data_IF_715654357502
#
_entry.id   IF_715654357502
#
_cell.length_a   1.000
_cell.length_b   1.000
_cell.length_c   1.000
_cell.angle_alpha   90.00
_cell.angle_beta   90.00
_cell.angle_gamma   90.00
#
_symmetry.space_group_name_H-M   'P 1'
#
loop_
_entity.id
_entity.type
_entity.pdbx_description
1 polymer ?
#
# COMPACT_ATOMS: atom_id res chain seq x y z
N UNK A 1 -13.74 -14.90 -25.80
CA UNK A 1 -15.22 -15.38 -24.91
C UNK A 1 -14.47 -14.23 -23.62
N UNK A 2 -15.65 -13.50 -23.48
CA UNK A 2 -15.58 -13.21 -22.28
C UNK A 2 -16.05 -13.71 -20.97
N UNK A 3 -15.07 -13.65 -20.41
CA UNK A 3 -15.07 -14.61 -18.85
C UNK A 3 -16.00 -13.09 -18.10
N UNK A 4 -17.17 -13.31 -18.04
CA UNK A 4 -17.55 -12.37 -16.88
C UNK A 4 -17.66 -12.76 -15.26
N UNK A 5 -17.12 -13.04 -14.16
CA UNK A 5 -17.52 -13.47 -13.04
C UNK A 5 -18.39 -13.17 -12.22
N UNK A 6 -19.46 -14.02 -12.46
CA UNK A 6 -20.76 -13.95 -11.25
C UNK A 6 -19.86 -13.78 -10.08
N UNK A 7 -19.92 -12.49 -9.83
CA UNK A 7 -19.50 -11.97 -8.14
C UNK A 7 -20.93 -11.01 -7.92
N UNK A 8 -21.44 -12.30 -6.90
CA UNK A 8 -21.74 -11.70 -5.64
C UNK A 8 -21.26 -10.59 -4.72
N UNK A 9 -21.28 -9.23 -4.38
CA UNK A 9 -21.11 -8.63 -3.45
C UNK A 9 -21.61 -8.75 -2.48
N UNK A 10 -21.46 -9.76 -1.45
CA UNK A 10 -21.82 -9.74 0.13
C UNK A 10 -21.20 -8.55 1.01
N UNK A 11 -22.81 -7.62 0.71
CA UNK A 11 -22.65 -6.75 2.14
C UNK A 11 -22.27 -7.16 3.45
N UNK A 12 -21.03 -6.83 3.62
CA UNK A 12 -20.48 -7.39 5.09
C UNK A 12 -20.90 -6.83 6.25
N UNK A 13 -21.75 -5.72 5.79
CA UNK A 13 -22.28 -4.42 7.22
C UNK A 13 -23.04 -4.07 6.85
N UNK A 14 -24.45 -4.33 7.33
CA UNK A 14 -26.03 -3.72 6.94
C UNK A 14 -26.16 -2.62 7.64
N UNK A 15 -25.66 -1.10 6.68
CA UNK A 15 -25.90 0.37 6.97
C UNK A 15 -26.13 0.63 5.82
N UNK A 16 -27.33 1.07 5.23
CA UNK A 16 -27.73 1.76 4.06
C UNK A 16 -28.67 0.72 2.89
N UNK A 17 -30.07 0.63 2.88
CA UNK A 17 -30.55 0.45 2.15
C UNK A 17 -31.13 0.85 0.87
N UNK A 18 -29.82 0.39 0.08
CA UNK A 18 -30.26 0.78 -1.41
C UNK A 18 -30.42 -0.89 -1.66
N UNK A 19 -31.70 -1.09 -2.08
CA UNK A 19 -32.30 -2.63 -2.76
C UNK A 19 -31.69 -2.65 -4.50
N UNK A 20 -30.96 -3.03 -4.51
CA UNK A 20 -30.40 -3.40 -6.34
C UNK A 20 -31.37 -4.56 -6.26
N UNK A 21 -32.00 -4.26 -7.67
CA UNK A 21 -32.70 -5.96 -8.00
C UNK A 21 -31.86 -7.00 -7.77
N UNK A 22 -32.72 -8.13 -7.14
CA UNK A 22 -32.52 -9.48 -7.01
C UNK A 22 -31.75 -10.15 -7.84
N UNK A 23 -30.67 -10.78 -7.47
CA UNK A 23 -29.73 -11.27 -8.43
C UNK A 23 -28.94 -10.33 -9.77
N UNK A 24 -28.81 -9.22 -9.30
CA UNK A 24 -28.06 -8.20 -10.37
C UNK A 24 -26.89 -7.91 -9.93
N UNK A 25 -25.72 -8.02 -11.47
CA UNK A 25 -24.62 -7.59 -10.89
C UNK A 25 -24.55 -6.57 -10.67
N UNK A 26 -23.93 -5.63 -9.71
CA UNK A 26 -23.51 -4.10 -10.05
C UNK A 26 -22.01 -4.17 -9.74
N UNK A 27 -21.62 -3.22 -10.85
CA UNK A 27 -20.29 -2.74 -10.19
C UNK A 27 -20.01 -1.99 -9.56
N UNK A 28 -18.46 -2.26 -8.70
CA UNK A 28 -18.26 -1.49 -7.82
C UNK A 28 -18.09 0.19 -8.23
N UNK A 29 -17.71 0.40 -9.66
CA UNK A 29 -18.37 1.98 -9.87
C UNK A 29 -19.24 2.68 -9.81
N UNK A 30 -20.17 1.74 -9.70
CA UNK A 30 -22.16 2.14 -9.44
C UNK A 30 -22.00 1.77 -8.41
N UNK A 31 -21.84 1.70 -7.46
CA UNK A 31 -22.18 1.52 -5.84
C UNK A 31 -22.14 2.74 -5.26
N UNK A 32 -22.92 3.01 -4.99
CA UNK A 32 -23.05 5.10 -3.90
C UNK A 32 -22.52 4.63 -2.60
N UNK A 33 -21.77 5.84 -2.40
CA UNK A 33 -21.29 6.29 -1.13
C UNK A 33 -22.73 6.38 0.25
N UNK A 34 -22.47 5.61 1.04
CA UNK A 34 -23.55 5.46 2.43
C UNK A 34 -22.75 6.49 3.62
N UNK A 35 -21.77 6.55 3.49
CA UNK A 35 -20.53 7.73 4.61
C UNK A 35 -20.47 8.73 3.63
N UNK A 36 -21.37 10.08 4.08
CA UNK A 36 -21.36 10.89 3.26
C UNK A 36 -20.75 11.88 3.99
N UNK A 37 -20.55 11.88 5.08
CA UNK A 37 -19.84 12.53 6.63
C UNK A 37 -18.31 12.63 6.45
N UNK A 38 -17.83 11.58 5.38
CA UNK A 38 -16.30 11.04 5.52
C UNK A 38 -15.91 11.35 4.20
N UNK A 39 -16.73 11.50 3.48
CA UNK A 39 -16.80 11.64 1.94
C UNK A 39 -15.86 13.41 1.36
N UNK A 40 -14.66 13.03 0.89
CA UNK A 40 -13.71 14.18 0.56
C UNK A 40 -14.40 14.57 -0.92
N UNK A 41 -14.22 15.98 -1.58
CA UNK A 41 -14.49 16.36 -2.30
C UNK A 41 -13.23 16.23 -3.31
N UNK A 42 -14.19 15.51 -4.34
CA UNK A 42 -13.73 14.95 -5.41
C UNK A 42 -14.13 15.29 -6.44
N UNK A 43 -14.58 16.18 -6.44
CA UNK A 43 -14.99 17.14 -7.94
C UNK A 43 -14.27 18.10 -8.40
N UNK A 44 -14.11 18.08 -9.86
CA UNK A 44 -12.95 18.97 -10.01
C UNK A 44 -12.08 17.91 -10.90
N UNK A 45 -11.06 18.98 -11.60
CA UNK A 45 -9.93 18.89 -12.43
C UNK A 45 -8.66 18.68 -11.19
N UNK A 46 -8.36 17.21 -11.26
CA UNK A 46 -7.04 16.47 -10.41
C UNK A 46 -5.84 17.82 -10.35
N UNK A 47 -5.61 17.85 -9.22
CA UNK A 47 -3.73 18.24 -9.49
C UNK A 47 -2.85 17.86 -9.64
N UNK A 48 -3.25 16.24 -9.45
CA UNK A 48 -1.99 15.35 -10.44
C UNK A 48 -2.92 13.78 -10.48
N UNK A 49 -2.09 13.53 -12.39
CA UNK A 49 -3.07 12.28 -12.32
C UNK A 49 -1.31 11.42 -12.35
N UNK A 50 -1.77 10.80 -11.97
CA UNK A 50 -0.65 9.11 -12.07
C UNK A 50 -1.16 8.18 -12.50
N UNK A 51 -0.20 7.29 -13.63
CA UNK A 51 -0.61 6.01 -13.64
C UNK A 51 0.07 4.56 -12.91
N UNK A 52 -0.70 4.17 -12.01
CA UNK A 52 0.23 3.16 -11.95
C UNK A 52 -0.13 1.69 -12.41
N UNK A 53 0.72 0.98 -12.47
CA UNK A 53 1.00 -0.24 -13.39
C UNK A 53 1.85 -1.34 -13.08
N UNK A 54 1.12 -2.68 -13.21
CA UNK A 54 1.56 -3.66 -12.72
C UNK A 54 1.93 -4.67 -14.15
N UNK A 55 2.62 -5.65 -13.92
CA UNK A 55 3.22 -6.67 -14.80
C UNK A 55 4.07 -8.08 -13.91
N UNK A 56 3.49 -8.94 -14.45
CA UNK A 56 4.38 -10.31 -14.09
C UNK A 56 5.87 -10.41 -14.50
N UNK A 57 6.63 -9.87 -14.34
CA UNK A 57 8.23 -10.41 -15.18
C UNK A 57 9.06 -11.05 -14.50
N UNK A 58 9.49 -12.25 -15.39
CA UNK A 58 10.02 -13.62 -15.15
C UNK A 58 11.72 -12.97 -15.62
N UNK A 59 12.38 -13.67 -14.88
CA UNK A 59 13.52 -13.93 -14.47
C UNK A 59 14.15 -15.49 -13.73
N UNK A 60 15.34 -15.40 -14.00
CA UNK A 60 15.98 -16.59 -13.94
C UNK A 60 16.13 -17.23 -12.34
N UNK A 61 15.51 -16.14 -11.47
CA UNK A 61 15.53 -16.40 -9.68
C UNK A 61 13.80 -16.26 -9.77
N UNK A 62 12.83 -16.40 -10.89
CA UNK A 62 11.57 -16.56 -10.45
C UNK A 62 10.87 -15.56 -11.46
N UNK A 63 9.45 -15.20 -10.92
CA UNK A 63 8.32 -14.63 -11.55
C UNK A 63 8.13 -13.40 -10.36
N UNK A 64 8.47 -12.05 -10.78
CA UNK A 64 8.35 -11.04 -9.75
C UNK A 64 7.22 -10.48 -10.22
N UNK A 65 6.05 -10.19 -9.53
CA UNK A 65 5.24 -8.98 -9.41
C UNK A 65 5.83 -7.14 -9.39
N UNK A 66 5.53 -6.75 -10.13
CA UNK A 66 6.31 -5.10 -9.99
C UNK A 66 5.42 -4.51 -10.84
N UNK A 67 5.08 -3.02 -9.77
CA UNK A 67 5.11 -1.71 -10.29
C UNK A 67 5.77 -1.21 -11.37
N UNK A 68 5.38 -0.52 -12.22
CA UNK A 68 6.48 0.50 -13.06
C UNK A 68 7.94 -0.29 -13.47
N UNK A 69 7.59 -1.96 -13.72
CA UNK A 69 8.61 -2.36 -14.28
C UNK A 69 9.73 -2.66 -12.58
N UNK A 70 9.21 -2.20 -11.65
CA UNK A 70 10.49 -2.08 -10.83
C UNK A 70 9.42 -3.00 -9.48
N UNK A 71 10.99 -3.63 -9.10
CA UNK A 71 10.69 -4.30 -7.83
C UNK A 71 11.06 -3.58 -6.70
N UNK A 72 9.68 -3.79 -5.33
CA UNK A 72 9.73 -2.91 -4.27
C UNK A 72 11.01 -3.66 -3.81
N UNK A 73 11.86 -2.90 -2.87
CA UNK A 73 12.92 -3.31 -1.98
C UNK A 73 12.53 -2.51 -1.04
N UNK A 74 12.24 -3.05 0.59
CA UNK A 74 12.34 -2.69 1.66
C UNK A 74 13.31 -1.83 2.19
N UNK A 75 13.10 -0.79 2.72
CA UNK A 75 14.30 -0.03 3.58
C UNK A 75 14.46 -0.64 4.86
N UNK A 76 16.29 -0.60 5.42
CA UNK A 76 16.06 -1.38 6.75
C UNK A 76 15.40 -0.52 7.88
N UNK A 77 14.75 0.36 7.27
CA UNK A 77 14.19 1.51 8.57
C UNK A 77 13.23 2.18 8.03
N UNK A 78 11.66 2.40 9.30
CA UNK A 78 11.21 2.94 8.60
C UNK A 78 11.38 4.33 8.09
N UNK A 79 10.37 4.42 7.01
CA UNK A 79 10.56 5.91 6.59
C UNK A 79 9.74 7.12 7.04
N UNK A 80 8.67 6.63 7.72
CA UNK A 80 8.49 7.92 8.53
C UNK A 80 9.51 8.03 10.23
N UNK A 81 9.60 7.56 10.63
CA UNK A 81 10.23 7.90 11.76
C UNK A 81 11.68 8.27 11.44
N UNK A 82 12.54 7.68 10.38
CA UNK A 82 13.86 7.82 10.14
C UNK A 82 14.13 8.45 8.77
N UNK A 83 13.10 9.35 8.70
CA UNK A 83 12.89 9.98 7.18
C UNK A 83 14.14 10.70 6.94
N UNK A 84 15.01 11.19 8.01
CA UNK A 84 16.51 12.15 7.39
C UNK A 84 17.64 10.99 7.32
N UNK A 85 17.06 9.47 7.05
CA UNK A 85 18.24 8.42 6.74
C UNK A 85 18.08 8.45 5.47
N UNK A 86 16.83 8.78 4.71
CA UNK A 86 16.75 8.82 3.60
C UNK A 86 17.74 9.23 2.66
N UNK A 87 18.27 8.75 1.91
CA UNK A 87 19.31 9.66 0.86
C UNK A 87 18.88 8.85 -1.05
N UNK A 88 19.81 9.93 -1.80
CA UNK A 88 18.51 10.11 -3.09
C UNK A 88 19.38 8.91 -4.00
N UNK A 89 20.50 7.80 -3.32
CA UNK A 89 20.69 6.60 -4.21
C UNK A 89 19.64 5.40 -3.92
N UNK A 90 19.23 5.35 -2.61
CA UNK A 90 18.23 4.54 -2.45
C UNK A 90 16.78 4.22 -2.69
N UNK A 91 16.43 6.00 -3.35
CA UNK A 91 15.11 5.68 -3.90
C UNK A 91 15.01 6.11 -4.79
N UNK A 92 13.87 5.78 -6.00
CA UNK A 92 13.08 5.71 -7.24
C UNK A 92 12.16 6.34 -7.45
N UNK A 93 11.46 6.66 -8.21
CA UNK A 93 10.00 7.41 -8.34
C UNK A 93 9.78 6.70 -9.60
N UNK A 94 8.49 5.73 -9.75
CA UNK A 94 7.85 5.39 -10.91
C UNK A 94 8.70 4.53 -11.93
N UNK A 95 8.79 5.23 -12.86
CA UNK A 95 9.05 4.15 -13.85
C UNK A 95 11.11 4.53 -14.09
N UNK A 96 11.96 3.45 -13.85
CA UNK A 96 13.29 3.43 -14.43
C UNK A 96 14.05 3.20 -15.21
N UNK A 97 14.92 4.06 -16.14
CA UNK A 97 15.49 3.70 -17.04
C UNK A 97 16.17 2.33 -17.07
N UNK A 98 16.80 1.23 -17.87
CA UNK A 98 17.09 -0.14 -17.76
C UNK A 98 18.55 -0.16 -17.68
N UNK A 99 19.04 1.04 -18.26
CA UNK A 99 20.77 1.33 -17.47
C UNK A 99 21.24 2.11 -16.35
N UNK A 100 19.93 2.44 -15.45
CA UNK A 100 19.76 3.07 -14.30
C UNK A 100 21.02 1.99 -13.17
N UNK A 101 21.64 2.91 -12.42
CA UNK A 101 22.37 1.60 -11.50
C UNK A 101 20.93 0.77 -10.33
N UNK A 102 19.63 1.25 -10.44
CA UNK A 102 19.19 0.50 -9.83
C UNK A 102 18.33 -1.17 -10.39
N UNK A 103 19.19 -1.14 -12.20
CA UNK A 103 18.73 -2.56 -12.40
C UNK A 103 20.15 -3.43 -12.66
N UNK A 104 20.12 -4.62 -12.63
CA UNK A 104 21.00 -5.65 -13.09
C UNK A 104 20.38 -6.92 -14.04
N UNK A 105 20.98 -6.82 -15.16
CA UNK A 105 20.11 -7.99 -15.64
C UNK A 105 18.79 -8.05 -16.20
N UNK A 106 18.47 -6.62 -16.41
CA UNK A 106 16.74 -5.99 -16.89
C UNK A 106 16.00 -5.99 -15.56
N UNK A 107 16.35 -6.70 -14.18
CA UNK A 107 15.85 -6.57 -12.81
C UNK A 107 15.92 -5.61 -11.85
N UNK A 108 15.19 -4.37 -12.46
CA UNK A 108 15.37 -3.33 -11.67
C UNK A 108 14.49 -3.30 -9.74
N UNK A 109 15.43 -2.62 -9.29
CA UNK A 109 14.95 -2.88 -7.63
C UNK A 109 15.29 -1.73 -7.08
N UNK A 110 13.77 -1.02 -6.27
CA UNK A 110 14.33 -0.06 -5.34
C UNK A 110 13.11 0.49 -4.91
N UNK A 111 13.25 1.13 -3.48
CA UNK A 111 12.32 1.36 -2.69
C UNK A 111 11.21 2.02 -3.01
N UNK A 112 11.06 3.09 -4.45
CA UNK A 112 10.13 3.57 -5.52
C UNK A 112 8.89 4.49 -4.64
N UNK A 113 9.11 5.17 -4.38
CA UNK A 113 8.54 6.47 -3.61
C UNK A 113 8.05 7.82 -4.36
N UNK A 114 6.62 7.30 -4.70
CA UNK A 114 5.51 9.12 -5.50
C UNK A 114 5.55 9.99 -4.48
N UNK A 115 5.81 11.00 -5.03
CA UNK A 115 5.05 12.36 -4.09
C UNK A 115 4.19 12.85 -4.58
N UNK A 116 3.32 13.15 -3.65
CA UNK A 116 2.39 13.99 -3.52
C UNK A 116 1.87 15.34 -2.85
N UNK A 117 1.67 16.26 -3.04
CA UNK A 117 1.77 17.52 -2.20
C UNK A 117 0.19 17.66 -1.19
N UNK A 118 0.45 18.09 -0.32
CA UNK A 118 -0.87 18.25 0.57
C UNK A 118 -1.98 18.86 0.11
N UNK A 119 -3.03 18.67 0.42
CA UNK A 119 -4.39 19.77 -0.06
C UNK A 119 -4.67 18.88 -1.89
N UNK A 120 -3.25 18.29 -2.13
CA UNK A 120 -3.61 18.12 -4.13
C UNK A 120 -4.82 16.60 -4.14
N UNK A 121 -5.98 17.18 -5.14
CA UNK A 121 -6.57 16.41 -5.52
C UNK A 121 -5.87 15.67 -6.57
N UNK A 122 -5.82 14.27 -6.34
CA UNK A 122 -4.67 12.66 -6.67
C UNK A 122 -5.94 11.99 -7.79
N UNK A 123 -6.18 12.01 -8.95
CA UNK A 123 -6.67 10.62 -9.56
C UNK A 123 -5.49 10.05 -9.90
N UNK A 124 -5.62 8.88 -9.79
CA UNK A 124 -4.85 7.46 -9.42
C UNK A 124 -5.60 6.12 -10.52
N UNK A 125 -4.83 6.53 -11.76
CA UNK A 125 -5.29 5.08 -12.94
C UNK A 125 -3.90 3.52 -12.27
N UNK A 126 -5.10 2.75 -12.05
CA UNK A 126 -4.72 1.69 -11.73
C UNK A 126 -4.79 0.93 -12.98
N UNK A 127 -3.88 0.14 -13.67
CA UNK A 127 -3.85 -0.80 -14.62
C UNK A 127 -3.27 -1.83 -14.50
N UNK A 128 -3.72 -3.18 -15.05
CA UNK A 128 -3.74 -4.53 -14.89
C UNK A 128 -3.17 -4.90 -16.71
N UNK A 129 -1.97 -4.67 -16.21
CA UNK A 129 -1.38 -5.52 -17.72
C UNK A 129 -0.42 -7.01 -18.13
N UNK A 130 -1.04 -7.56 -17.17
CA UNK A 130 -0.47 -9.16 -16.88
C UNK A 130 -2.14 -9.45 -17.22
N UNK A 131 -1.79 -10.11 -18.53
CA UNK A 131 -3.07 -10.97 -19.02
C UNK A 131 -3.06 -12.35 -18.51
N UNK A 132 -2.26 -13.04 -17.79
CA UNK A 132 -1.77 -14.25 -17.76
C UNK A 132 -2.18 -15.18 -16.66
N UNK A 133 -1.86 -14.16 -15.55
CA UNK A 133 -2.33 -14.73 -14.27
C UNK A 133 -3.80 -14.90 -13.88
N UNK A 134 -4.52 -14.89 -14.55
CA UNK A 134 -6.14 -14.93 -14.53
C UNK A 134 -6.43 -14.22 -12.99
N UNK A 135 -5.94 -13.69 -12.33
CA UNK A 135 -5.98 -13.31 -10.76
C UNK A 135 -6.06 -11.77 -10.78
N UNK A 136 -7.65 -11.41 -9.93
CA UNK A 136 -7.33 -9.73 -9.87
C UNK A 136 -6.76 -9.38 -8.72
N UNK A 137 -6.10 -7.90 -8.87
CA UNK A 137 -5.27 -7.65 -7.68
C UNK A 137 -5.62 -6.87 -6.48
N UNK A 138 -6.20 -7.27 -5.34
CA UNK A 138 -6.54 -6.16 -4.16
C UNK A 138 -5.13 -4.98 -4.25
N UNK A 139 -5.47 -3.78 -4.96
CA UNK A 139 -4.57 -3.31 -4.18
C UNK A 139 -5.06 -1.60 -3.18
N UNK A 140 -4.14 -1.95 -2.04
CA UNK A 140 -4.27 -1.17 -0.55
C UNK A 140 -3.56 0.14 -0.54
N UNK A 141 -4.41 1.56 -0.09
CA UNK A 141 -3.60 1.99 0.20
C UNK A 141 -3.66 3.01 1.31
N UNK A 142 -2.58 2.96 2.29
CA UNK A 142 -2.51 3.40 4.09
C UNK A 142 -2.93 4.73 3.45
N UNK A 143 -3.35 5.06 4.70
CA UNK A 143 -3.21 6.69 5.28
C UNK A 143 -4.13 7.65 5.08
N UNK A 144 -4.89 6.65 3.76
CA UNK A 144 -6.15 7.74 3.16
C UNK A 144 -7.19 6.94 2.49
N UNK A 145 -8.83 7.16 2.52
CA UNK A 145 -9.71 6.61 1.76
C UNK A 145 -9.65 7.22 0.92
N UNK A 146 -10.43 6.22 -0.51
CA UNK A 146 -10.13 6.77 -1.73
C UNK A 146 -11.39 6.40 -2.40
N UNK A 147 -12.39 7.22 -3.36
CA UNK A 147 -13.46 7.15 -4.13
C UNK A 147 -13.23 6.47 -5.52
N UNK A 148 -13.66 4.98 -5.71
CA UNK A 148 -13.66 4.09 -6.42
C UNK A 148 -14.44 4.90 -7.80
N UNK A 149 -13.61 6.01 -8.78
CA UNK A 149 -14.50 6.42 -9.74
C UNK A 149 -14.55 5.63 -11.40
N UNK A 150 -14.22 5.11 -11.91
CA UNK A 150 -14.33 3.92 -13.16
C UNK A 150 -13.64 2.75 -12.44
N UNK A 151 -14.07 1.80 -13.22
CA UNK A 151 -13.46 0.59 -13.62
C UNK A 151 -13.76 -0.07 -14.80
N UNK A 152 -12.83 -0.80 -15.22
CA UNK A 152 -13.77 -1.75 -16.57
C UNK A 152 -12.50 -2.95 -16.97
N UNK A 153 -12.72 -3.52 -17.52
CA UNK A 153 -11.77 -4.71 -18.44
C UNK A 153 -11.40 -4.12 -20.05
N UNK A 154 -10.20 -4.22 -20.41
CA UNK A 154 -9.88 -4.07 -21.88
C UNK A 154 -9.57 -5.50 -22.57
N UNK A 155 -10.10 -5.36 -24.04
CA UNK A 155 -9.14 -6.28 -24.87
C UNK A 155 -7.98 -5.95 -24.91
N UNK A 156 -6.88 -6.57 -24.91
CA UNK A 156 -5.56 -5.99 -25.36
C UNK A 156 -4.95 -4.91 -24.24
N UNK A 157 -5.19 -5.07 -23.87
CA UNK A 157 -4.90 -3.55 -22.59
C UNK A 157 -3.54 -3.05 -22.96
N UNK A 158 -3.34 -1.80 -23.23
CA UNK A 158 -1.82 -1.49 -22.86
C UNK A 158 -1.66 -0.15 -21.90
N UNK A 159 -0.45 0.63 -21.89
CA UNK A 159 -0.80 1.36 -20.60
C UNK A 159 -1.22 2.82 -21.42
N UNK A 160 -0.14 2.88 -23.02
CA UNK A 160 -0.93 3.91 -23.46
C UNK A 160 -2.60 3.86 -24.32
N UNK A 161 -3.21 2.88 -24.51
CA UNK A 161 -4.40 2.80 -24.64
C UNK A 161 -5.14 2.97 -23.61
N UNK A 162 -4.91 3.12 -21.93
CA UNK A 162 -5.45 3.57 -20.86
C UNK A 162 -5.22 4.97 -20.77
N UNK A 163 -3.72 5.77 -20.73
CA UNK A 163 -3.43 6.75 -20.99
C UNK A 163 -4.13 7.77 -21.97
N UNK A 164 -4.21 7.25 -23.27
CA UNK A 164 -5.12 7.66 -24.15
C UNK A 164 -6.43 7.78 -24.02
N UNK A 165 -7.16 6.84 -23.73
CA UNK A 165 -8.70 6.66 -23.04
C UNK A 165 -8.74 7.81 -22.18
N UNK A 166 -7.85 8.05 -21.06
CA UNK A 166 -8.36 8.90 -19.71
C UNK A 166 -8.41 10.20 -20.37
N UNK A 167 -6.70 10.61 -20.84
CA UNK A 167 -6.61 11.58 -21.34
C UNK A 167 -7.94 12.53 -22.12
N UNK A 168 -8.41 11.32 -23.29
CA UNK A 168 -9.35 12.29 -23.85
C UNK A 168 -10.86 12.31 -23.48
N UNK A 169 -10.79 11.89 -21.98
CA UNK A 169 -12.50 11.78 -21.49
C UNK A 169 -13.13 10.59 -22.05
N UNK A 170 -12.48 9.48 -22.16
CA UNK A 170 -13.39 7.98 -22.64
C UNK A 170 -13.53 7.31 -21.32
N UNK A 171 -12.91 7.42 -19.99
CA UNK A 171 -13.05 6.78 -19.15
C UNK A 171 -14.48 7.58 -18.44
N UNK A 172 -15.70 6.84 -18.50
CA UNK A 172 -16.78 7.76 -18.10
C UNK A 172 -16.61 7.63 -16.32
N UNK A 173 -16.42 8.66 -15.45
CA UNK A 173 -16.13 8.49 -14.18
C UNK A 173 -17.28 9.32 -13.18
N UNK A 174 -17.46 8.25 -12.37
CA UNK A 174 -18.94 8.33 -11.22
C UNK A 174 -17.91 9.69 -10.10
N UNK A 175 -18.18 10.80 -10.21
CA UNK A 175 -17.93 11.95 -9.58
C UNK A 175 -18.83 12.54 -8.27
N UNK A 176 -20.28 11.86 -8.68
CA UNK A 176 -21.07 12.12 -7.55
C UNK A 176 -21.64 11.02 -6.51
N UNK A 177 -21.37 10.53 -5.49
CA UNK A 177 -21.58 9.54 -4.59
C UNK A 177 -20.88 8.26 -5.01
N UNK A 178 -19.61 8.11 -5.45
CA UNK A 178 -18.70 6.94 -6.15
C UNK A 178 -18.36 6.64 -4.46
N UNK A 179 -18.33 4.96 -4.61
CA UNK A 179 -17.87 4.19 -3.35
C UNK A 179 -16.71 4.70 -2.45
N UNK A 180 -16.75 4.64 -1.05
CA UNK A 180 -15.64 5.40 -0.27
C UNK A 180 -14.91 3.42 -0.11
N UNK A 181 -13.81 3.78 -0.11
CA UNK A 181 -12.79 2.64 0.08
C UNK A 181 -11.09 2.75 0.09
N UNK A 182 -10.41 1.31 0.93
CA UNK A 182 -9.28 1.70 1.04
C UNK A 182 -8.92 0.76 -0.10
N UNK A 183 -9.19 -0.27 -0.30
CA UNK A 183 -8.79 -1.41 -1.28
C UNK A 183 -9.60 -1.54 -2.59
N UNK A 184 -9.03 -1.65 -3.45
CA UNK A 184 -9.57 -2.02 -5.30
C UNK A 184 -9.55 -3.20 -5.26
N UNK A 185 -9.81 -4.02 -5.86
CA UNK A 185 -9.95 -5.24 -6.74
C UNK A 185 -9.76 -4.45 -8.58
N UNK A 186 -8.20 -4.70 -8.80
CA UNK A 186 -8.31 -4.28 -10.30
C UNK A 186 -8.38 -5.71 -11.06
N UNK A 187 -9.35 -5.13 -12.17
CA UNK A 187 -9.87 -6.86 -12.85
C UNK A 187 -8.52 -7.25 -13.29
N UNK A 188 -8.50 -8.40 -13.97
CA UNK A 188 -7.12 -9.13 -14.87
C UNK A 188 -7.41 -8.01 -16.25
N UNK A 189 -6.56 -7.76 -16.68
CA UNK A 189 -6.65 -6.72 -18.74
C UNK A 189 -7.55 -5.80 -18.03
N UNK A 190 -7.26 -4.80 -16.77
CA UNK A 190 -8.47 -3.57 -17.03
C UNK A 190 -7.55 -2.84 -15.93
N UNK A 191 -8.82 -1.50 -15.48
CA UNK A 191 -7.50 -0.75 -14.75
C UNK A 191 -9.06 -0.71 -13.89
N UNK A 192 -8.72 0.25 -13.04
CA UNK A 192 -9.63 1.17 -11.76
C UNK A 192 -8.95 2.37 -11.48
N UNK A 193 -9.91 3.56 -11.45
CA UNK A 193 -9.48 4.75 -11.31
C UNK A 193 -9.97 5.16 -9.69
N UNK A 194 -9.27 5.70 -9.13
CA UNK A 194 -9.39 5.82 -7.96
C UNK A 194 -9.21 7.87 -7.73
N UNK A 195 -9.75 8.33 -6.82
CA UNK A 195 -10.08 9.94 -6.34
C UNK A 195 -10.02 10.30 -5.10
N UNK A 196 -8.76 10.86 -4.69
CA UNK A 196 -8.87 10.95 -2.99
C UNK A 196 -7.76 12.29 -3.08
N UNK A 197 -8.37 13.05 -2.06
CA UNK A 197 -7.69 14.53 -1.47
C UNK A 197 -6.11 13.96 -0.22
N UNK A 198 -5.23 14.58 -0.49
CA UNK A 198 -4.16 14.46 0.36
C UNK A 198 -4.17 15.19 1.32
N UNK A 199 -4.41 14.76 2.64
CA UNK A 199 -4.75 15.12 3.58
C UNK A 199 -4.28 14.94 4.85
N UNK A 200 -3.26 14.15 5.24
CA UNK A 200 -2.66 13.25 5.82
C UNK A 200 -0.63 13.29 5.37
N UNK A 201 -0.33 14.24 5.65
CA UNK A 201 1.24 13.85 5.41
C UNK A 201 2.03 13.21 5.94
N UNK A 202 2.48 11.74 5.47
CA UNK A 202 3.50 10.91 5.69
C UNK A 202 3.81 10.17 4.62
N UNK A 203 4.44 9.03 5.19
CA UNK A 203 4.98 7.71 3.71
C UNK A 203 4.05 6.58 4.26
N UNK A 204 3.35 6.21 3.01
CA UNK A 204 2.07 5.67 3.10
C UNK A 204 2.25 4.51 1.68
N UNK A 205 1.97 3.68 2.78
CA UNK A 205 2.35 1.96 1.42
C UNK A 205 1.25 1.77 0.57
N UNK A 206 1.49 2.04 -0.77
CA UNK A 206 0.47 1.46 -1.52
C UNK A 206 0.87 0.11 -2.12
N UNK A 207 -0.16 -0.95 -2.38
CA UNK A 207 0.43 -2.48 -2.22
C UNK A 207 -0.94 -3.59 -2.98
N UNK A 208 -0.21 -4.93 -3.43
CA UNK A 208 -0.89 -5.56 -3.33
C UNK A 208 -1.53 -6.27 -2.15
N UNK A 209 -2.42 -6.34 -2.05
CA UNK A 209 -3.24 -6.89 -0.20
C UNK A 209 -2.85 -8.16 -0.53
N UNK A 210 -2.28 -8.77 -1.80
CA UNK A 210 -2.32 -10.53 -1.62
C UNK A 210 -0.45 -10.47 -0.83
N UNK A 211 -0.60 -11.09 0.30
CA UNK A 211 0.31 -11.14 1.01
C UNK A 211 1.96 -11.68 0.44
N UNK A 212 2.15 -12.51 -0.36
CA UNK A 212 2.93 -12.66 -1.40
C UNK A 212 3.40 -12.08 -2.54
N UNK A 213 2.54 -11.11 -2.83
CA UNK A 213 2.64 -10.31 -3.79
C UNK A 213 3.78 -8.65 -3.70
N UNK A 214 2.85 -8.30 -2.40
CA UNK A 214 3.44 -7.61 -1.80
C UNK A 214 4.75 -7.96 -1.61
N UNK A 215 4.98 -9.00 -0.67
CA UNK A 215 6.71 -9.56 -0.23
C UNK A 215 7.76 -9.70 -1.80
N UNK A 216 7.18 -9.86 -2.04
CA UNK A 216 7.85 -9.88 -3.95
C UNK A 216 7.78 -8.95 -4.67
N UNK A 217 7.34 -7.37 -3.93
CA UNK A 217 8.08 -6.41 -4.47
C UNK A 217 6.39 -5.53 -5.52
N UNK A 218 5.66 -6.32 -5.30
CA UNK A 218 4.34 -5.18 -5.82
C UNK A 218 3.86 -4.31 -4.70
N UNK A 219 4.61 -3.66 -4.86
CA UNK A 219 4.40 -2.14 -3.84
C UNK A 219 5.33 -0.66 -4.43
N UNK A 220 4.41 0.25 -3.64
CA UNK A 220 5.13 1.39 -4.14
C UNK A 220 5.20 2.13 -2.33
N UNK A 221 5.63 3.78 -2.26
CA UNK A 221 5.22 4.35 -1.30
C UNK A 221 4.91 5.79 -1.62
N UNK A 222 3.68 6.30 -1.08
CA UNK A 222 3.37 7.20 -1.56
C UNK A 222 3.58 8.72 -0.37
N UNK A 223 4.93 9.21 -0.69
CA UNK A 223 5.25 10.43 0.27
C UNK A 223 3.90 11.62 -0.25
N UNK A 224 2.98 11.85 0.87
CA UNK A 224 2.07 12.99 1.06
C UNK A 224 2.75 14.25 1.95
N UNK A 225 2.82 15.33 1.48
CA UNK A 225 3.54 16.57 1.55
C UNK A 225 4.62 16.40 1.99
N UNK A 226 5.04 17.37 2.71
CA UNK A 226 6.84 17.90 3.06
C UNK A 226 6.76 17.27 4.46
N UNK A 227 8.12 17.09 4.61
CA UNK A 227 8.67 16.55 5.56
C UNK A 227 8.24 17.75 7.31
N UNK A 228 8.11 18.89 6.89
CA UNK A 228 7.79 20.03 7.91
C UNK A 228 6.05 20.00 8.05
N UNK A 229 5.24 19.19 7.12
CA UNK A 229 4.05 19.06 7.39
C UNK A 229 3.57 17.83 7.98
N UNK A 230 4.46 17.02 8.53
CA UNK A 230 4.36 15.30 8.80
C UNK A 230 4.67 15.62 10.42
N UNK A 231 4.11 15.16 10.84
CA UNK A 231 4.41 15.19 12.65
C UNK A 231 5.71 14.60 12.96
N UNK A 232 6.44 15.13 13.99
CA UNK A 232 7.78 14.97 14.10
C UNK A 232 7.81 13.51 15.11
N UNK A 233 9.06 13.07 14.32
CA UNK A 233 9.52 11.34 15.21
C UNK A 233 9.43 11.90 17.04
N UNK A 234 9.09 10.80 17.32
CA UNK A 234 9.24 11.13 18.85
C UNK A 234 10.62 11.02 19.44
N UNK A 235 10.13 11.96 20.35
CA UNK A 235 11.44 11.98 21.30
C UNK A 235 12.03 10.29 21.82
N UNK A 236 13.51 10.15 21.82
CA UNK A 236 13.53 8.82 21.99
C UNK A 236 13.18 8.02 21.19
N UNK A 237 12.53 7.84 19.71
CA UNK A 237 12.07 6.94 19.40
C UNK A 237 13.52 6.32 18.50
N UNK A 238 13.19 4.38 18.96
CA UNK A 238 14.12 3.91 18.76
C UNK A 238 14.37 3.58 17.29
N UNK A 239 16.11 3.64 16.53
CA UNK A 239 16.20 3.57 15.62
C UNK A 239 16.14 2.39 15.13
N UNK A 240 16.53 1.32 13.62
CA UNK A 240 16.62 0.52 13.57
C UNK A 240 17.88 -0.11 13.65
N UNK A 241 19.03 0.53 13.79
CA UNK A 241 20.41 0.15 14.48
C UNK A 241 20.51 -0.47 15.41
N UNK A 242 19.28 0.38 16.98
CA UNK A 242 19.00 0.38 18.05
C UNK A 242 18.26 -0.93 18.29
N UNK A 243 17.18 -1.33 17.29
CA UNK A 243 16.80 -2.15 17.49
C UNK A 243 17.50 -3.42 17.06
N UNK A 244 18.49 -3.79 15.82
CA UNK A 244 18.99 -4.75 16.04
C UNK A 244 20.24 -4.57 16.46
N UNK A 245 20.50 -3.90 17.35
CA UNK A 245 21.92 -4.28 18.68
C UNK A 245 21.05 -4.71 19.44
N UNK A 246 19.64 -4.58 19.88
CA UNK A 246 18.82 -4.89 21.36
C UNK A 246 18.62 -6.40 20.89
N UNK A 247 18.18 -6.54 19.36
CA UNK A 247 17.97 -8.19 19.37
C UNK A 247 18.93 -8.98 18.97
N UNK A 248 20.15 -8.39 18.77
CA UNK A 248 21.79 -8.95 18.68
C UNK A 248 22.54 -9.15 20.07
N UNK A 249 21.90 -8.11 21.07
CA UNK A 249 22.23 -8.68 22.58
C UNK A 249 21.33 -9.40 23.03
N UNK A 250 19.88 -9.84 22.69
CA UNK A 250 19.20 -10.49 23.44
C UNK A 250 19.37 -12.06 22.83
N UNK A 251 20.03 -12.18 21.53
CA UNK A 251 20.40 -13.20 20.75
C UNK A 251 21.67 -13.72 21.64
N UNK A 252 23.23 -12.76 21.84
CA UNK A 252 24.13 -12.90 22.56
C UNK A 252 23.57 -13.60 23.96
N UNK A 253 22.76 -13.04 24.76
CA UNK A 253 22.49 -13.49 26.07
C UNK A 253 21.65 -14.62 26.02
N UNK A 254 20.88 -15.29 24.94
CA UNK A 254 20.94 -17.01 24.62
C UNK A 254 21.59 -17.55 24.01
N UNK A 255 22.58 -17.39 23.69
CA UNK A 255 23.30 -18.32 23.18
C UNK A 255 25.00 -18.18 24.09
N UNK A 256 24.49 -17.61 24.61
CA UNK A 256 26.20 -17.18 25.84
C UNK A 256 25.32 -18.01 27.56
N UNK A 257 24.04 -18.63 27.25
CA UNK A 257 23.20 -19.46 28.44
C UNK A 257 23.70 -20.85 27.91
N UNK A 258 23.69 -21.67 26.93
CA UNK A 258 23.74 -22.64 26.61
C UNK A 258 25.46 -23.68 26.88
N UNK A 259 25.93 -23.45 27.71
CA UNK A 259 26.45 -24.44 28.45
C UNK A 259 25.70 -24.64 29.39
N UNK A 260 24.90 -25.63 29.97
CA UNK A 260 24.31 -26.58 30.77
C UNK A 260 23.07 -25.82 31.20
N UNK A 261 21.70 -26.75 31.07
CA UNK A 261 20.63 -26.56 31.68
C UNK A 261 19.41 -26.81 30.79
N UNK A 262 18.36 -28.24 30.74
CA UNK A 262 17.54 -28.32 30.25
C UNK A 262 16.46 -27.38 31.60
N UNK A 263 15.55 -26.76 31.25
CA UNK A 263 14.57 -26.23 31.95
C UNK A 263 13.76 -25.20 30.79
N UNK A 264 12.49 -25.29 29.85
CA UNK A 264 11.68 -24.82 29.21
C UNK A 264 10.85 -23.34 30.40
N UNK A 265 11.53 -22.36 31.23
CA UNK A 265 9.68 -21.82 31.86
C UNK A 265 9.73 -20.75 30.15
N UNK A 266 8.26 -20.75 30.39
CA UNK A 266 7.83 -19.44 29.67
C UNK A 266 8.10 -17.82 29.31
N UNK A 267 8.17 -17.50 28.70
CA UNK A 267 9.00 -15.73 28.24
C UNK A 267 8.35 -14.88 29.33
N UNK A 268 6.80 -15.48 30.14
CA UNK A 268 6.09 -14.48 30.74
C UNK A 268 6.78 -14.41 31.92
N UNK A 269 7.65 -15.40 32.47
CA UNK A 269 8.37 -15.30 33.66
C UNK A 269 9.44 -13.73 33.88
N UNK A 270 10.03 -13.98 32.75
CA UNK A 270 11.38 -13.21 32.30
C UNK A 270 11.21 -11.66 32.52
N UNK A 271 10.02 -11.54 31.58
CA UNK A 271 9.76 -9.82 31.60
C UNK A 271 9.69 -9.33 32.97
N UNK A 272 9.15 -10.11 34.42
CA UNK A 272 8.57 -9.30 35.34
C UNK A 272 10.51 -9.38 36.48
N UNK A 273 11.29 -9.20 35.82
CA UNK A 273 12.53 -9.00 36.69
C UNK A 273 13.91 -8.31 36.42
N UNK A 274 13.51 -7.42 35.76
CA UNK A 274 14.16 -6.77 34.92
C UNK A 274 14.28 -5.45 36.04
N UNK A 275 15.55 -5.01 36.15
CA UNK A 275 16.17 -4.15 37.10
C UNK A 275 16.05 -2.59 35.96
N UNK A 276 15.24 -0.98 36.43
CA UNK A 276 15.27 -0.13 35.60
C UNK A 276 14.24 0.37 35.18
N UNK A 277 12.74 -0.35 35.30
CA UNK A 277 11.60 0.74 34.72
C UNK A 277 11.00 1.29 36.05
N UNK A 278 11.40 2.67 35.58
CA UNK A 278 10.56 3.41 36.61
C UNK A 278 8.94 3.20 36.72
N UNK A 279 8.44 3.26 37.47
CA UNK A 279 6.62 2.31 37.94
C UNK A 279 5.78 3.51 36.79
N UNK A 280 6.47 4.53 36.35
CA UNK A 280 4.86 5.40 35.22
C UNK A 280 5.33 4.45 34.27
N UNK A 281 6.20 4.27 33.33
CA UNK A 281 6.67 3.66 32.08
C UNK A 281 5.70 2.27 32.00
N UNK A 282 5.30 0.95 33.30
CA UNK A 282 4.19 0.25 33.39
C UNK A 282 2.93 0.19 32.95
N UNK A 283 2.50 1.02 33.40
CA UNK A 283 1.45 1.51 32.98
C UNK A 283 0.40 1.49 31.77
N UNK A 284 1.64 2.10 30.72
CA UNK A 284 0.88 2.59 29.65
C UNK A 284 1.58 1.43 28.58
N UNK A 285 2.25 0.84 28.89
CA UNK A 285 2.41 -0.53 28.01
C UNK A 285 1.28 -1.36 28.55
N UNK A 286 0.78 -1.25 29.19
CA UNK A 286 -0.19 -2.38 29.74
C UNK A 286 -1.68 -2.28 29.21
N UNK A 287 -2.23 -0.66 28.71
CA UNK A 287 -2.83 -0.33 28.34
C UNK A 287 -3.44 -0.47 27.17
N UNK A 288 -1.53 -0.26 26.27
CA UNK A 288 -1.88 -0.34 24.69
C UNK A 288 -1.93 -1.70 24.01
N UNK A 289 -1.70 -2.99 25.38
CA UNK A 289 -1.90 -4.14 24.93
C UNK A 289 -3.16 -4.85 25.08
N UNK A 290 -4.25 -4.32 25.50
CA UNK A 290 -5.17 -4.73 26.11
C UNK A 290 -6.71 -4.38 24.73
N UNK A 291 -6.21 -3.46 23.92
CA UNK A 291 -7.12 -2.45 23.20
C UNK A 291 -6.71 -3.08 21.37
N UNK A 292 -5.88 -3.85 21.35
CA UNK A 292 -6.03 -4.81 20.33
C UNK A 292 -6.07 -6.18 20.54
#
# INVERSE_FOLDING_TARGET
MLVYRLGTVLNPVGVGHISYPENSTVRISELTNIDLEQAQNITGVPDNVTYVWYRFNTFPSGSYPQLFNTTFSFPSFPLLTQRDSITSDMYCSGEVPSDSGYCSDGFCSCTNILNFPLDSLVELVIVDLDSFTHMDHPMHLHGTQFHVVAMETIQNITLDTVKQLNEQGGIPKKLTGPPLKDTVSVPVSGYAVIRFRVTNPGYWFFHCHISSHAALGMAAVFKFGEHQEMAPTPRNFPTSSAATECWLSERTSIMGQDEGSRGSKSVEQKINNLPGSSTEGRGEVRRILRDL
#
